data_IF_666911083271
#
_entry.id   IF_666911083271
#
_cell.length_a   1.000
_cell.length_b   1.000
_cell.length_c   1.000
_cell.angle_alpha   90.00
_cell.angle_beta   90.00
_cell.angle_gamma   90.00
#
_symmetry.space_group_name_H-M   'P 1'
#
loop_
_entity.id
_entity.type
_entity.pdbx_description
1 polymer ?
#
# COMPACT_ATOMS: atom_id res chain seq x y z
N UNK A 1 5.87 -40.86 40.91
CA UNK A 1 7.14 -39.76 40.00
C UNK A 1 5.69 -40.19 38.74
N UNK A 2 5.50 -41.10 38.19
CA UNK A 2 4.52 -41.41 37.11
C UNK A 2 3.53 -39.98 37.23
N UNK A 3 2.90 -40.28 37.94
CA UNK A 3 1.38 -39.39 37.53
C UNK A 3 2.17 -37.54 37.22
N UNK A 4 3.33 -37.31 37.83
CA UNK A 4 3.76 -36.04 37.80
C UNK A 4 4.13 -35.70 36.36
N UNK A 5 4.68 -36.76 35.74
CA UNK A 5 5.20 -37.03 34.06
C UNK A 5 3.57 -36.68 33.85
N UNK A 6 3.13 -37.79 33.61
CA UNK A 6 1.58 -38.09 32.94
C UNK A 6 1.23 -36.57 33.06
N UNK A 7 1.24 -35.93 34.08
CA UNK A 7 0.36 -33.98 34.13
C UNK A 7 1.10 -33.21 33.12
N UNK A 8 2.27 -33.47 33.46
CA UNK A 8 3.45 -32.81 32.26
C UNK A 8 3.01 -32.80 30.86
N UNK A 9 3.27 -34.24 30.18
CA UNK A 9 2.45 -34.68 28.79
C UNK A 9 1.18 -33.99 28.57
N UNK A 10 0.28 -34.47 29.73
CA UNK A 10 -1.20 -33.75 29.26
C UNK A 10 -0.84 -32.33 29.34
N UNK A 11 -0.29 -31.51 29.88
CA UNK A 11 -0.04 -30.00 30.04
C UNK A 11 0.69 -29.68 28.55
N UNK A 12 1.81 -30.38 28.18
CA UNK A 12 2.46 -30.15 26.95
C UNK A 12 1.32 -30.51 25.74
N UNK A 13 0.50 -31.83 25.70
CA UNK A 13 -0.09 -31.96 24.27
C UNK A 13 -1.10 -31.14 24.20
N UNK A 14 -2.03 -30.50 25.28
CA UNK A 14 -2.72 -29.75 25.49
C UNK A 14 -2.53 -28.28 25.05
N UNK A 15 -1.46 -27.87 25.31
CA UNK A 15 -1.09 -26.90 24.76
C UNK A 15 -0.27 -26.18 23.40
N UNK A 16 0.29 -27.61 22.96
CA UNK A 16 0.73 -27.89 21.08
C UNK A 16 -0.78 -27.70 20.80
N UNK A 17 -1.78 -28.67 21.04
CA UNK A 17 -3.19 -28.34 20.49
C UNK A 17 -3.96 -26.92 20.42
N UNK A 18 -3.22 -26.49 22.15
CA UNK A 18 -3.98 -25.05 21.91
C UNK A 18 -3.01 -24.02 20.85
N UNK A 19 -2.10 -24.06 20.59
CA UNK A 19 -1.07 -23.73 19.69
C UNK A 19 -1.51 -23.66 17.93
N UNK A 20 -1.72 -24.99 18.09
CA UNK A 20 -2.86 -24.68 16.60
C UNK A 20 -3.98 -24.57 16.38
N UNK A 21 -4.87 -24.58 17.45
CA UNK A 21 -6.01 -24.17 17.30
C UNK A 21 -5.67 -22.35 17.34
N UNK A 22 -4.96 -22.44 17.72
CA UNK A 22 -4.72 -20.39 17.98
C UNK A 22 -4.11 -19.80 16.70
N UNK A 23 -3.51 -20.86 15.94
CA UNK A 23 -3.09 -20.87 14.56
C UNK A 23 -4.38 -20.27 13.61
N UNK A 24 -5.52 -21.29 13.49
CA UNK A 24 -5.99 -21.84 13.17
C UNK A 24 -7.66 -20.91 13.15
N UNK A 25 -8.35 -22.27 13.86
CA UNK A 25 -10.02 -21.46 14.35
C UNK A 25 -10.19 -20.59 15.01
N UNK A 26 -9.44 -20.27 15.89
CA UNK A 26 -9.45 -19.43 17.08
C UNK A 26 -8.75 -18.18 16.33
N UNK A 27 -7.98 -18.40 15.50
CA UNK A 27 -6.97 -17.01 14.84
C UNK A 27 -7.73 -15.80 14.73
N UNK A 28 -9.32 -15.69 14.30
CA UNK A 28 -9.81 -14.08 14.19
C UNK A 28 -9.43 -13.56 15.58
N UNK A 29 -10.62 -14.35 16.28
CA UNK A 29 -10.81 -14.15 17.76
C UNK A 29 -9.69 -13.68 18.33
N UNK A 30 -8.91 -14.33 18.65
CA UNK A 30 -7.53 -14.33 19.48
C UNK A 30 -6.68 -12.70 18.10
N UNK A 31 -6.41 -12.36 17.22
CA UNK A 31 -6.29 -11.75 16.58
C UNK A 31 -6.49 -10.64 17.34
N UNK A 32 -8.11 -9.72 16.68
CA UNK A 32 -8.81 -9.05 17.25
C UNK A 32 -8.75 -8.63 18.61
N UNK A 33 -8.56 -9.15 19.68
CA UNK A 33 -8.30 -9.99 21.13
C UNK A 33 -6.97 -8.62 21.09
N UNK A 34 -6.14 -9.16 20.70
CA UNK A 34 -4.40 -8.64 20.44
C UNK A 34 -4.89 -6.94 19.80
N UNK A 35 -5.07 -7.02 19.14
CA UNK A 35 -5.18 -5.69 18.47
C UNK A 35 -5.66 -5.08 19.10
N UNK A 36 -7.01 -5.40 20.07
CA UNK A 36 -7.18 -4.02 21.12
C UNK A 36 -6.64 -3.76 21.65
N UNK A 37 -5.72 -4.37 22.35
CA UNK A 37 -4.79 -3.63 22.97
C UNK A 37 -3.49 -2.22 22.62
N UNK A 38 -3.83 -2.63 21.31
CA UNK A 38 -2.95 -1.62 20.63
C UNK A 38 -3.11 -0.21 20.64
N UNK A 39 -2.13 0.78 20.83
CA UNK A 39 -2.93 2.26 20.50
C UNK A 39 -2.93 2.49 18.41
N UNK A 40 -3.44 3.71 18.64
CA UNK A 40 -3.70 3.41 16.76
C UNK A 40 -1.80 3.76 16.12
N UNK A 41 -1.88 2.46 15.96
CA UNK A 41 -0.49 2.19 15.11
C UNK A 41 -0.86 1.13 13.42
N UNK A 42 0.33 1.15 12.67
CA UNK A 42 0.12 0.63 11.46
C UNK A 42 -0.14 -1.06 11.97
N UNK A 43 -0.59 -2.03 12.08
CA UNK A 43 -0.99 -3.12 12.62
C UNK A 43 -0.23 -4.45 11.01
N UNK A 44 0.07 -4.40 9.76
CA UNK A 44 0.14 -4.85 8.97
C UNK A 44 1.81 -5.78 8.91
N UNK A 45 2.59 -5.47 10.01
CA UNK A 45 3.47 -6.77 9.84
C UNK A 45 3.85 -6.71 11.51
N UNK A 46 2.71 -6.85 12.05
CA UNK A 46 2.95 -7.43 13.47
C UNK A 46 2.88 -8.84 13.66
N UNK A 47 3.59 -9.71 14.42
CA UNK A 47 4.13 -10.79 14.99
C UNK A 47 2.74 -11.58 15.21
N UNK A 48 2.50 -12.03 14.13
CA UNK A 48 1.03 -13.17 13.87
C UNK A 48 1.04 -14.58 15.03
N UNK A 49 2.38 -14.52 15.40
CA UNK A 49 2.37 -15.77 16.10
C UNK A 49 2.18 -16.03 17.55
N UNK A 50 1.58 -14.62 18.01
CA UNK A 50 1.25 -14.49 19.57
C UNK A 50 -0.36 -14.72 19.22
N UNK A 51 -0.74 -14.99 18.71
CA UNK A 51 -2.37 -15.83 18.29
C UNK A 51 -1.81 -17.46 18.77
N UNK A 52 -1.15 -18.17 18.17
CA UNK A 52 -0.86 -19.22 18.57
C UNK A 52 -0.04 -19.73 20.53
N UNK A 53 0.62 -18.54 20.88
CA UNK A 53 1.00 -18.27 21.91
C UNK A 53 0.15 -18.39 23.10
N UNK A 54 -1.03 -17.71 22.59
CA UNK A 54 -2.21 -17.30 23.27
C UNK A 54 -3.34 -18.24 23.51
N UNK A 55 -3.05 -19.14 22.14
CA UNK A 55 -3.80 -20.16 22.43
C UNK A 55 -3.21 -21.75 23.09
N UNK A 56 -1.78 -21.78 23.33
CA UNK A 56 -1.30 -22.82 23.84
C UNK A 56 -1.19 -22.61 25.14
N UNK A 57 -1.38 -21.41 26.22
CA UNK A 57 -1.36 -20.78 27.25
C UNK A 57 -2.62 -21.16 27.77
N UNK A 58 -3.74 -20.89 26.93
CA UNK A 58 -5.15 -21.06 26.82
C UNK A 58 -5.44 -22.75 27.18
N UNK A 59 -5.18 -23.29 26.48
CA UNK A 59 -5.06 -25.01 25.94
C UNK A 59 -4.42 -25.48 26.88
N UNK A 60 -3.15 -25.32 27.70
CA UNK A 60 -1.99 -25.89 28.83
C UNK A 60 -3.17 -25.52 29.83
N UNK A 61 -3.70 -24.42 30.37
CA UNK A 61 -4.89 -24.29 31.40
C UNK A 61 -5.80 -25.14 31.43
N UNK A 62 -6.49 -25.01 30.25
CA UNK A 62 -8.00 -25.82 30.43
C UNK A 62 -6.89 -27.77 30.68
N UNK A 63 -6.29 -28.17 29.93
CA UNK A 63 -5.57 -29.56 30.49
C UNK A 63 -5.45 -29.51 31.32
N UNK A 64 -4.28 -28.68 32.20
CA UNK A 64 -4.44 -28.85 33.55
C UNK A 64 -5.42 -28.93 34.63
N UNK A 65 -6.77 -28.11 34.30
CA UNK A 65 -8.12 -28.18 34.89
C UNK A 65 -8.83 -29.39 34.68
N UNK A 66 -8.86 -29.78 33.70
CA UNK A 66 -9.20 -31.10 33.13
C UNK A 66 -8.20 -32.24 33.66
N UNK A 67 -7.39 -32.46 33.45
CA UNK A 67 -6.57 -33.27 34.26
C UNK A 67 -6.67 -33.88 35.63
N UNK A 68 -6.79 -32.79 36.49
CA UNK A 68 -7.07 -32.47 38.00
C UNK A 68 -8.49 -32.94 38.11
N UNK A 69 -9.54 -32.84 37.48
CA UNK A 69 -10.77 -33.07 37.43
C UNK A 69 -11.01 -34.29 36.82
N UNK A 70 -10.47 -34.75 36.03
CA UNK A 70 -10.63 -36.14 35.47
C UNK A 70 -9.75 -37.17 35.68
N UNK A 71 -8.29 -37.26 35.94
CA UNK A 71 -7.58 -38.44 36.24
C UNK A 71 -7.08 -37.82 37.72
N UNK A 72 -6.62 -36.87 38.06
CA UNK A 72 -6.74 -36.97 40.18
C UNK A 72 -8.05 -37.22 40.55
N UNK A 73 -9.32 -37.05 39.64
CA UNK A 73 -10.74 -37.26 39.98
C UNK A 73 -10.63 -36.46 41.63
N UNK A 74 -9.78 -35.25 41.58
CA UNK A 74 -9.58 -34.36 42.98
C UNK A 74 -11.08 -33.29 43.05
N UNK A 75 -12.06 -33.36 43.87
CA UNK A 75 -13.35 -32.29 43.44
C UNK A 75 -12.59 -30.99 44.50
N UNK A 76 -13.49 -30.16 43.57
CA UNK A 76 -12.99 -28.49 43.60
C UNK A 76 -12.61 -28.51 45.26
N UNK A 77 -13.71 -29.03 46.09
CA UNK A 77 -13.82 -28.89 47.77
C UNK A 77 -12.07 -29.62 48.14
N UNK A 78 -11.71 -30.33 47.80
CA UNK A 78 -10.51 -30.89 48.32
C UNK A 78 -9.22 -30.87 47.73
N UNK A 79 -9.51 -30.14 46.36
CA UNK A 79 -7.91 -29.20 45.90
C UNK A 79 -8.20 -28.57 45.69
N UNK A 80 -8.79 -27.07 46.43
CA UNK A 80 -9.15 -25.90 46.20
C UNK A 80 -7.33 -25.13 46.09
N UNK A 81 -6.77 -25.32 46.38
CA UNK A 81 -5.15 -24.72 45.88
C UNK A 81 -4.99 -25.06 44.13
N UNK A 82 -5.16 -26.51 43.95
CA UNK A 82 -5.14 -26.76 42.88
C UNK A 82 -5.76 -26.02 41.41
N UNK A 83 -7.07 -26.06 42.02
CA UNK A 83 -8.52 -25.35 40.95
C UNK A 83 -7.56 -23.38 40.89
N UNK A 84 -7.29 -23.22 42.10
CA UNK A 84 -7.18 -22.05 42.58
C UNK A 84 -6.00 -21.75 41.22
N UNK A 85 -5.08 -22.20 41.25
CA UNK A 85 -3.60 -22.64 40.41
C UNK A 85 -3.67 -22.72 38.73
N UNK A 86 -5.06 -23.12 38.43
CA UNK A 86 -5.14 -23.53 37.11
C UNK A 86 -6.11 -21.93 36.82
N UNK A 87 -7.19 -21.81 37.54
CA UNK A 87 -7.95 -19.93 36.66
C UNK A 87 -7.08 -19.28 36.97
N UNK A 88 -5.80 -19.10 37.84
CA UNK A 88 -5.50 -18.04 38.11
C UNK A 88 -4.35 -17.94 36.90
N UNK A 89 -4.11 -19.23 36.75
CA UNK A 89 -3.37 -19.47 35.12
C UNK A 89 -3.81 -19.08 33.85
N UNK A 90 -5.47 -19.44 33.77
CA UNK A 90 -6.26 -19.44 32.65
C UNK A 90 -6.17 -17.62 32.22
N UNK A 91 -6.03 -16.85 33.57
CA UNK A 91 -6.77 -15.19 33.11
C UNK A 91 -5.01 -14.63 33.67
N UNK A 92 -3.98 -15.15 34.03
CA UNK A 92 -3.09 -14.00 34.31
C UNK A 92 -1.97 -14.23 32.98
N UNK A 93 -2.10 -15.74 32.56
CA UNK A 93 -0.71 -15.72 31.36
C UNK A 93 -1.70 -15.24 30.06
N UNK A 94 -3.01 -15.35 29.76
CA UNK A 94 -3.25 -14.55 28.75
C UNK A 94 -3.03 -12.96 29.12
N UNK A 95 -2.73 -12.50 30.26
CA UNK A 95 -2.99 -11.56 30.32
C UNK A 95 -1.22 -10.86 29.81
N UNK A 96 -0.66 -11.61 30.58
CA UNK A 96 0.99 -11.24 30.37
C UNK A 96 0.90 -11.33 28.65
N UNK A 97 0.71 -12.03 28.15
CA UNK A 97 0.73 -12.34 26.52
C UNK A 97 0.13 -11.11 25.79
N UNK A 98 -0.86 -10.71 26.06
CA UNK A 98 -1.54 -9.39 25.62
C UNK A 98 -0.63 -7.89 26.08
N UNK A 99 0.32 -7.99 27.14
CA UNK A 99 0.98 -6.60 27.77
C UNK A 99 2.45 -7.18 26.56
N UNK A 100 2.79 -8.22 26.58
CA UNK A 100 4.30 -8.43 25.85
C UNK A 100 3.75 -8.71 24.03
N UNK A 101 2.61 -8.93 23.89
CA UNK A 101 2.29 -8.42 22.22
C UNK A 101 2.24 -6.62 22.47
N UNK A 102 1.57 -6.19 22.82
CA UNK A 102 1.69 -4.53 22.86
C UNK A 102 2.95 -4.11 22.82
N UNK A 103 3.91 -4.08 23.80
CA UNK A 103 5.28 -3.12 23.90
C UNK A 103 5.99 -4.33 22.85
N UNK A 104 5.94 -5.27 22.57
CA UNK A 104 6.86 -5.42 21.06
C UNK A 104 6.63 -5.20 19.71
N UNK A 105 4.62 -5.12 19.98
CA UNK A 105 4.30 -4.86 18.83
C UNK A 105 4.70 -3.34 18.36
N UNK A 106 4.30 -2.22 19.64
CA UNK A 106 4.80 -0.58 19.71
C UNK A 106 6.12 -0.51 19.21
N UNK A 107 7.25 -0.91 20.47
CA UNK A 107 8.57 -0.99 20.24
C UNK A 107 8.75 -1.34 18.58
N UNK A 108 8.69 -2.23 17.83
CA UNK A 108 8.90 -2.81 16.89
C UNK A 108 8.49 -1.72 15.60
N UNK A 109 7.03 -1.05 15.41
CA UNK A 109 6.26 0.01 14.76
C UNK A 109 7.72 1.51 14.35
N UNK A 110 7.30 1.76 16.12
CA UNK A 110 8.46 2.62 16.25
C UNK A 110 9.73 2.54 15.97
N UNK A 111 10.07 1.20 16.40
CA UNK A 111 11.59 1.33 16.09
C UNK A 111 12.01 1.55 14.20
N UNK A 112 11.09 1.04 13.46
CA UNK A 112 10.62 0.93 11.94
C UNK A 112 10.41 2.21 11.58
N UNK A 113 9.16 2.75 12.49
CA UNK A 113 9.45 4.11 11.62
C UNK A 113 9.84 5.89 11.80
N UNK A 114 10.64 5.48 13.58
CA UNK A 114 11.95 6.25 13.46
C UNK A 114 12.97 6.09 12.27
N UNK A 115 13.28 5.07 11.63
CA UNK A 115 14.51 5.21 10.83
C UNK A 115 14.15 5.63 9.44
N UNK A 116 15.17 6.34 8.40
CA UNK A 116 14.88 6.88 7.29
C UNK A 116 14.50 5.43 6.21
N UNK A 117 13.33 5.95 5.56
CA UNK A 117 12.54 4.94 4.40
C UNK A 117 13.77 4.39 3.52
N UNK A 118 13.96 2.76 3.37
CA UNK A 118 14.76 2.33 2.04
C UNK A 118 14.44 2.83 0.31
N UNK A 119 13.28 3.24 0.58
CA UNK A 119 12.68 3.78 -0.70
C UNK A 119 11.08 3.89 -0.50
N UNK A 120 10.44 4.51 -1.55
CA UNK A 120 8.83 4.59 -1.81
C UNK A 120 8.78 4.70 -3.39
N UNK A 121 7.17 4.63 -3.34
CA UNK A 121 6.50 4.51 -4.29
C UNK A 121 5.36 5.42 -4.16
N UNK A 122 5.17 6.41 -4.79
CA UNK A 122 4.20 7.37 -5.18
C UNK A 122 3.54 7.34 -6.31
N UNK A 123 1.96 6.94 -6.49
CA UNK A 123 0.90 7.20 -7.86
C UNK A 123 0.52 8.50 -7.57
N UNK A 124 0.11 9.15 -8.05
CA UNK A 124 -1.07 9.99 -7.76
C UNK A 124 -2.34 9.70 -8.80
N UNK A 125 -3.26 10.40 -8.22
CA UNK A 125 -4.53 10.14 -8.98
C UNK A 125 -4.84 10.54 -10.05
N UNK A 126 -4.10 11.49 -10.26
CA UNK A 126 -4.46 12.20 -11.67
C UNK A 126 -3.14 12.59 -12.20
N UNK A 127 -2.55 12.66 -13.31
CA UNK A 127 -3.24 12.02 -14.87
C UNK A 127 -3.02 10.31 -14.32
N UNK A 128 -4.40 9.68 -15.00
CA UNK A 128 -4.86 8.39 -15.19
C UNK A 128 -5.33 8.11 -16.47
N UNK A 129 -4.53 7.57 -17.24
CA UNK A 129 -5.15 6.90 -18.78
C UNK A 129 -5.40 4.62 -18.44
N UNK A 130 -6.45 4.83 -18.70
CA UNK A 130 -6.40 3.56 -18.54
C UNK A 130 -7.42 2.99 -19.94
N UNK A 131 -6.57 1.65 -20.43
CA UNK A 131 -6.94 1.19 -21.79
C UNK A 131 -6.92 -0.12 -21.43
N UNK A 132 -8.38 -0.57 -22.16
CA UNK A 132 -9.13 -1.70 -21.97
C UNK A 132 -9.03 -2.67 -22.95
N UNK A 133 -8.36 -4.36 -22.08
CA UNK A 133 -7.69 -5.27 -22.60
C UNK A 133 -8.50 -6.63 -23.26
N UNK A 134 -9.54 -6.77 -22.37
CA UNK A 134 -10.74 -7.55 -22.48
C UNK A 134 -11.80 -7.40 -21.99
N UNK A 135 -13.00 -7.18 -22.56
CA UNK A 135 -14.31 -7.59 -22.10
C UNK A 135 -15.20 -8.96 -22.30
N UNK A 136 -14.59 -9.92 -21.46
CA UNK A 136 -15.44 -11.06 -21.16
C UNK A 136 -16.76 -11.31 -20.39
N UNK A 137 -17.76 -12.28 -20.46
CA UNK A 137 -19.02 -12.38 -19.48
C UNK A 137 -18.45 -12.77 -18.21
N UNK A 138 -16.77 -12.44 -17.60
CA UNK A 138 -16.63 -12.73 -16.48
C UNK A 138 -15.32 -11.48 -15.84
N UNK A 139 -15.82 -10.45 -16.42
CA UNK A 139 -14.64 -9.58 -16.07
C UNK A 139 -14.09 -8.62 -17.13
N UNK A 140 -14.13 -7.45 -16.79
CA UNK A 140 -13.13 -6.43 -17.55
C UNK A 140 -11.91 -6.48 -17.12
N UNK A 141 -10.66 -6.03 -18.14
CA UNK A 141 -9.32 -6.02 -17.50
C UNK A 141 -8.19 -4.82 -18.04
N UNK A 142 -8.04 -3.75 -17.53
CA UNK A 142 -7.65 -2.76 -17.82
C UNK A 142 -5.64 -2.72 -17.91
N UNK A 143 -5.54 -1.95 -18.55
CA UNK A 143 -4.01 -1.57 -17.89
C UNK A 143 -4.25 0.09 -18.28
N UNK A 144 -3.33 0.40 -16.71
CA UNK A 144 -3.36 1.99 -16.20
C UNK A 144 -2.14 2.48 -16.53
N UNK A 145 -1.99 3.66 -17.15
CA UNK A 145 -0.78 4.60 -17.14
C UNK A 145 -1.02 6.21 -16.24
N UNK A 146 0.39 6.43 -15.67
CA UNK A 146 -0.01 7.48 -14.79
C UNK A 146 1.66 8.31 -14.38
N UNK A 147 1.15 9.52 -13.66
CA UNK A 147 1.69 9.94 -12.58
C UNK A 147 2.33 9.24 -11.77
N UNK A 148 3.92 8.54 -11.67
CA UNK A 148 4.38 7.86 -10.70
C UNK A 148 5.70 8.35 -10.43
N UNK A 149 6.13 8.09 -9.27
CA UNK A 149 7.54 8.28 -8.93
C UNK A 149 8.07 7.26 -8.15
N UNK A 150 9.11 5.92 -8.49
CA UNK A 150 9.89 5.23 -7.85
C UNK A 150 11.52 6.09 -7.22
N UNK A 151 11.47 5.89 -6.11
CA UNK A 151 12.51 6.17 -5.50
C UNK A 151 13.39 4.55 -4.50
N UNK A 152 14.37 4.67 -4.52
CA UNK A 152 15.15 3.60 -4.01
C UNK A 152 16.48 3.91 -4.04
N UNK A 153 17.23 3.56 -2.99
CA UNK A 153 19.15 4.12 -2.95
C UNK A 153 19.01 5.55 -3.19
N UNK A 154 18.58 6.17 -3.29
CA UNK A 154 18.63 7.71 -3.43
C UNK A 154 18.38 8.44 -1.91
N UNK A 155 19.84 8.67 -1.32
CA UNK A 155 19.61 8.56 -0.08
C UNK A 155 19.39 9.98 0.54
N UNK A 156 19.83 11.15 -0.14
CA UNK A 156 19.50 12.61 -0.05
C UNK A 156 18.05 12.53 0.02
N UNK A 157 17.71 12.30 -1.12
CA UNK A 157 16.03 12.65 -1.05
C UNK A 157 14.96 11.59 -0.10
N UNK A 158 15.78 10.22 0.19
CA UNK A 158 14.91 9.83 1.72
C UNK A 158 15.59 9.84 2.75
N UNK A 159 16.24 11.03 2.94
CA UNK A 159 16.22 11.26 4.19
C UNK A 159 15.70 12.31 4.66
N UNK A 160 15.61 13.22 3.30
CA UNK A 160 14.48 14.26 3.59
C UNK A 160 12.78 13.87 3.54
N UNK A 161 12.49 13.15 2.68
CA UNK A 161 11.22 12.33 3.02
C UNK A 161 10.95 11.98 4.18
N UNK A 162 11.87 10.83 4.44
CA UNK A 162 11.96 10.19 6.25
C UNK A 162 12.30 11.51 7.19
N UNK A 163 13.00 12.38 7.31
CA UNK A 163 12.72 14.21 7.95
C UNK A 163 11.02 14.25 8.15
N UNK A 164 10.13 14.56 6.93
CA UNK A 164 9.18 14.92 6.73
C UNK A 164 8.31 13.87 7.10
N UNK A 165 8.43 12.62 6.89
CA UNK A 165 7.42 11.70 7.90
C UNK A 165 7.16 11.57 9.65
N UNK A 166 8.39 11.76 10.12
CA UNK A 166 8.60 12.13 11.29
C UNK A 166 8.02 13.27 11.92
N UNK A 167 7.35 14.45 11.22
CA UNK A 167 6.77 15.40 11.30
C UNK A 167 5.38 15.47 11.38
N UNK A 168 4.88 14.07 10.87
CA UNK A 168 3.43 13.84 10.59
C UNK A 168 2.70 13.82 11.93
N UNK A 169 1.70 14.99 12.39
CA UNK A 169 0.98 14.53 13.53
C UNK A 169 -0.24 13.97 13.34
N UNK A 170 -0.91 13.01 14.43
CA UNK A 170 -2.14 12.47 14.37
C UNK A 170 -3.21 13.31 15.16
N UNK A 171 -3.80 13.74 13.87
CA UNK A 171 -5.08 14.51 14.47
C UNK A 171 -6.51 13.96 14.60
N UNK A 172 -6.69 12.69 14.13
CA UNK A 172 -7.74 11.83 14.26
C UNK A 172 -7.87 10.78 14.04
N UNK A 173 -8.49 9.52 14.88
CA UNK A 173 -9.03 8.31 14.71
C UNK A 173 -10.00 7.74 14.63
N UNK A 174 -10.33 7.40 13.48
CA UNK A 174 -12.24 7.19 13.49
C UNK A 174 -12.40 5.81 12.64
N UNK A 175 -13.40 5.19 13.57
CA UNK A 175 -13.73 4.17 12.84
C UNK A 175 -14.52 4.08 11.55
N UNK A 176 -14.99 5.06 11.03
CA UNK A 176 -15.67 5.52 10.01
C UNK A 176 -15.11 6.47 8.90
N UNK A 177 -15.04 5.81 7.65
CA UNK A 177 -14.88 6.98 6.92
C UNK A 177 -16.03 8.13 6.58
N UNK A 178 -16.11 8.98 7.45
CA UNK A 178 -17.18 9.95 7.47
C UNK A 178 -16.87 10.44 5.72
N UNK A 179 -18.02 10.79 5.03
CA UNK A 179 -17.93 11.01 4.06
C UNK A 179 -17.55 12.94 3.78
N UNK A 180 -15.88 12.75 3.88
CA UNK A 180 -15.38 14.12 3.20
C UNK A 180 -15.15 13.90 2.32
N UNK A 181 -16.01 15.01 1.17
CA UNK A 181 -15.48 15.12 -0.12
C UNK A 181 -14.21 15.51 -0.30
N UNK A 182 -13.10 15.44 -0.01
CA UNK A 182 -11.97 15.16 -0.25
C UNK A 182 -11.24 14.56 -1.49
N UNK A 183 -10.35 15.35 -2.39
CA UNK A 183 -9.92 14.59 -3.87
C UNK A 183 -8.41 13.80 -2.92
N UNK A 184 -8.79 12.53 -3.41
CA UNK A 184 -7.08 11.29 -3.46
C UNK A 184 -6.47 12.03 -4.50
N UNK A 185 -5.46 12.64 -4.35
CA UNK A 185 -4.24 12.85 -4.57
C UNK A 185 -3.18 11.83 -5.09
N UNK A 186 -3.15 10.81 -4.34
CA UNK A 186 -2.18 10.04 -4.61
C UNK A 186 -2.48 8.95 -3.53
N UNK A 187 -1.32 7.59 -3.98
CA UNK A 187 -1.21 6.76 -2.83
C UNK A 187 0.61 6.70 -2.36
N UNK A 188 0.80 6.28 -1.38
CA UNK A 188 2.30 6.26 -1.22
C UNK A 188 2.55 4.76 -0.31
N UNK A 189 3.06 4.27 -0.90
CA UNK A 189 3.89 3.25 -0.73
C UNK A 189 5.73 3.19 -0.08
N UNK A 190 5.72 2.76 1.39
CA UNK A 190 6.83 3.05 2.06
C UNK A 190 7.43 2.13 2.79
N UNK A 191 8.63 1.87 2.44
CA UNK A 191 9.27 1.28 2.71
C UNK A 191 10.60 0.93 3.57
N UNK A 192 10.34 0.29 4.84
CA UNK A 192 11.43 0.34 5.60
C UNK A 192 12.60 -1.02 5.72
N UNK A 193 13.51 -0.58 6.02
CA UNK A 193 14.45 -2.43 6.14
C UNK A 193 15.52 -1.64 7.82
N UNK A 194 14.40 -1.82 8.75
CA UNK A 194 14.99 -0.98 9.99
C UNK A 194 15.36 -2.77 10.80
N UNK A 195 17.08 -2.72 11.29
CA UNK A 195 17.22 -3.74 11.65
C UNK A 195 17.51 -5.39 11.07
N UNK A 196 17.37 -4.93 9.66
CA UNK A 196 17.13 -6.02 9.12
C UNK A 196 16.15 -6.71 9.01
N UNK A 197 14.96 -6.13 9.19
CA UNK A 197 13.53 -6.56 9.19
C UNK A 197 12.93 -6.06 7.90
N UNK A 198 12.23 -6.28 6.95
CA UNK A 198 10.92 -5.40 6.19
C UNK A 198 10.02 -5.15 6.53
N UNK A 199 9.64 -3.94 6.59
CA UNK A 199 8.51 -2.97 7.23
C UNK A 199 7.73 -2.08 6.21
N UNK A 200 6.80 -2.26 5.77
CA UNK A 200 6.18 -1.18 5.13
C UNK A 200 5.03 -0.09 5.56
N UNK A 201 4.44 0.67 5.05
CA UNK A 201 3.53 1.83 5.59
C UNK A 201 2.81 2.27 4.19
N UNK A 202 1.49 2.70 4.18
CA UNK A 202 0.90 2.97 2.72
C UNK A 202 0.17 4.34 3.43
N UNK A 203 0.46 5.47 2.76
CA UNK A 203 -0.78 6.44 3.03
C UNK A 203 -1.25 6.82 1.87
N UNK A 204 -2.40 7.59 2.29
CA UNK A 204 -3.22 8.17 0.80
C UNK A 204 -3.45 9.19 1.34
N UNK A 205 -2.87 10.19 0.31
CA UNK A 205 -2.46 11.27 0.60
C UNK A 205 -3.87 12.25 -0.46
N UNK A 206 -4.41 13.90 0.14
CA UNK A 206 -5.81 13.60 0.52
C UNK A 206 -5.36 15.26 0.53
N UNK A 207 -6.62 16.28 0.11
CA UNK A 207 -6.30 17.70 0.34
C UNK A 207 -6.53 18.46 2.03
N UNK A 208 -7.14 17.35 2.64
CA UNK A 208 -7.27 17.14 3.95
C UNK A 208 -5.84 16.50 5.26
N UNK A 209 -4.52 15.66 4.08
CA UNK A 209 -3.75 15.64 4.71
C UNK A 209 -3.16 14.23 4.74
N UNK A 210 -2.63 13.11 5.12
CA UNK A 210 -2.41 11.63 5.21
C UNK A 210 -3.14 11.38 5.90
N UNK A 211 -3.74 10.14 4.98
CA UNK A 211 -4.39 8.79 5.94
C UNK A 211 -3.63 7.73 5.80
N UNK A 212 -4.19 6.96 7.10
CA UNK A 212 -3.69 5.26 6.97
C UNK A 212 -4.59 4.67 7.78
N UNK A 213 -4.79 3.38 6.68
CA UNK A 213 -5.91 2.29 7.73
C UNK A 213 -5.19 1.31 8.63
N UNK A 214 -5.33 1.81 9.86
CA UNK A 214 -5.20 1.01 11.35
C UNK A 214 -6.50 0.12 11.62
N UNK A 215 -6.32 -1.76 11.36
CA UNK A 215 -6.64 -2.90 11.66
C UNK A 215 -7.40 -2.46 13.11
N UNK A 216 -8.72 -2.19 13.12
CA UNK A 216 -9.11 -2.48 14.57
C UNK A 216 -10.01 -1.08 15.00
N UNK A 217 -9.02 0.09 14.19
CA UNK A 217 -9.23 1.84 14.79
C UNK A 217 -9.46 2.65 13.28
N UNK A 218 -10.05 1.69 12.09
CA UNK A 218 -10.79 2.46 11.27
C UNK A 218 -9.43 3.49 10.24
N UNK A 219 -9.26 4.33 10.78
CA UNK A 219 -8.87 5.60 9.97
C UNK A 219 -7.89 6.24 10.71
N UNK A 220 -6.59 6.66 9.92
CA UNK A 220 -5.77 7.24 10.88
C UNK A 220 -5.67 8.63 10.06
N UNK A 221 -6.13 10.19 10.49
CA UNK A 221 -5.51 11.11 9.87
C UNK A 221 -4.24 11.59 10.05
N UNK A 222 -3.66 12.27 9.69
CA UNK A 222 -2.11 13.04 9.69
C UNK A 222 -1.96 14.03 9.23
N UNK A 223 -1.55 15.13 9.72
CA UNK A 223 -1.02 16.33 9.03
C UNK A 223 0.25 16.20 9.21
N UNK A 224 1.10 17.43 7.72
CA UNK A 224 2.65 17.66 7.87
C UNK A 224 2.83 18.44 6.81
N UNK A 225 3.20 19.83 6.83
CA UNK A 225 3.59 20.42 6.28
C UNK A 225 4.63 20.19 5.30
N UNK A 226 5.37 19.81 5.92
CA UNK A 226 7.13 19.26 5.04
C UNK A 226 6.59 18.23 4.12
N UNK A 227 5.68 17.15 4.30
CA UNK A 227 6.00 16.07 3.73
C UNK A 227 4.81 16.72 2.35
N UNK A 228 4.15 17.47 2.53
CA UNK A 228 3.07 18.31 1.51
C UNK A 228 4.01 18.87 0.33
N UNK A 229 5.38 19.51 0.90
CA UNK A 229 6.14 20.47 0.47
C UNK A 229 6.99 19.59 -0.77
N UNK A 230 7.56 18.44 0.28
CA UNK A 230 8.49 17.68 -0.38
C UNK A 230 7.37 16.64 -1.53
N UNK A 231 6.39 16.44 -1.24
CA UNK A 231 5.70 15.65 -2.10
C UNK A 231 4.93 16.77 -3.49
N UNK A 232 4.73 18.22 -3.44
CA UNK A 232 4.81 18.83 -4.03
C UNK A 232 5.97 19.43 -5.05
N UNK A 233 7.04 19.30 -4.74
CA UNK A 233 8.37 19.57 -5.79
C UNK A 233 8.51 18.10 -6.38
N UNK A 234 8.04 17.16 -5.84
CA UNK A 234 7.86 15.65 -6.50
C UNK A 234 7.09 15.89 -7.44
N UNK A 235 6.27 16.53 -7.46
CA UNK A 235 5.30 16.85 -8.79
C UNK A 235 5.46 17.62 -9.75
N UNK A 236 6.40 18.94 -9.32
CA UNK A 236 6.55 19.91 -10.22
C UNK A 236 7.41 18.89 -11.09
N UNK A 237 8.60 18.30 -10.61
CA UNK A 237 9.52 17.16 -11.39
C UNK A 237 8.83 16.43 -11.76
N UNK A 238 8.03 15.97 -11.50
CA UNK A 238 7.13 14.95 -13.17
C UNK A 238 6.09 15.85 -14.15
N UNK A 239 6.23 17.14 -13.49
CA UNK A 239 5.29 17.94 -14.59
C UNK A 239 6.07 18.16 -15.95
N UNK A 240 7.66 18.32 -15.30
CA UNK A 240 8.65 19.29 -16.22
C UNK A 240 8.98 18.14 -17.13
N UNK A 241 8.99 17.74 -18.73
CA UNK A 241 9.25 17.72 -19.90
C UNK A 241 10.45 17.05 -20.30
N UNK A 242 11.65 18.27 -19.19
CA UNK A 242 12.48 17.68 -19.64
C UNK A 242 13.41 16.55 -18.17
N UNK A 243 12.68 16.28 -17.74
CA UNK A 243 13.09 15.11 -16.81
C UNK A 243 12.64 13.72 -17.02
N UNK A 244 12.26 13.59 -18.47
CA UNK A 244 12.41 12.42 -19.39
C UNK A 244 13.09 12.35 -20.46
N UNK A 245 13.26 11.35 -20.46
CA UNK A 245 14.65 11.05 -21.26
C UNK A 245 14.28 9.73 -22.62
N UNK A 246 12.99 9.18 -22.55
CA UNK A 246 12.03 8.34 -23.02
C UNK A 246 10.90 8.12 -23.17
N UNK A 247 9.80 7.79 -24.14
CA UNK A 247 8.42 7.45 -24.15
C UNK A 247 8.39 6.05 -24.85
N UNK A 248 7.03 5.91 -24.82
CA UNK A 248 6.33 4.67 -24.94
C UNK A 248 5.27 5.08 -26.19
N UNK A 249 4.81 4.53 -27.40
CA UNK A 249 3.11 4.89 -27.46
C UNK A 249 2.75 3.80 -26.81
N UNK A 250 1.17 3.91 -26.24
CA UNK A 250 0.25 3.17 -26.32
C UNK A 250 -0.72 3.76 -27.04
N UNK A 251 -1.63 2.21 -27.03
CA UNK A 251 -2.71 2.23 -28.22
C UNK A 251 -3.62 0.96 -27.82
N UNK A 252 -5.10 0.57 -27.98
CA UNK A 252 -5.88 -0.22 -27.83
C UNK A 252 -5.15 -1.26 -29.14
N UNK A 253 -4.80 -0.79 -30.08
CA UNK A 253 -4.58 -2.36 -30.56
C UNK A 253 -3.13 -2.81 -30.30
N UNK A 254 -2.42 -1.94 -29.62
CA UNK A 254 -0.86 -2.51 -29.84
C UNK A 254 -1.09 -3.15 -28.17
N UNK A 255 -2.17 -3.43 -27.05
CA UNK A 255 -2.63 -3.87 -26.26
C UNK A 255 -3.58 -5.13 -26.67
N UNK A 256 -2.82 -6.09 -26.91
CA UNK A 256 -3.83 -7.42 -27.26
C UNK A 256 -2.90 -8.62 -26.36
N UNK A 257 -3.73 -9.15 -25.32
CA UNK A 257 -3.33 -10.06 -24.53
C UNK A 257 -2.06 -11.41 -24.41
N UNK A 258 -1.57 -11.08 -25.88
CA UNK A 258 -0.66 -12.09 -26.19
C UNK A 258 0.84 -11.13 -26.65
N UNK A 259 1.00 -10.36 -26.30
CA UNK A 259 2.17 -9.48 -26.82
C UNK A 259 2.23 -7.97 -25.98
N UNK A 260 2.84 -7.69 -24.78
CA UNK A 260 3.12 -6.45 -24.66
C UNK A 260 3.80 -5.33 -25.64
N UNK A 261 3.58 -5.46 -27.15
CA UNK A 261 4.76 -5.15 -27.53
C UNK A 261 4.92 -3.50 -27.22
N UNK A 262 5.08 -3.14 -26.47
CA UNK A 262 5.47 -1.54 -26.20
C UNK A 262 6.64 -0.80 -27.43
N UNK A 263 6.21 -0.23 -27.91
CA UNK A 263 6.36 0.51 -29.43
C UNK A 263 7.60 1.49 -28.38
N UNK A 264 8.81 2.08 -28.56
CA UNK A 264 9.59 2.41 -27.84
C UNK A 264 9.51 4.00 -28.76
N UNK A 265 9.43 5.08 -28.52
CA UNK A 265 9.95 6.22 -29.66
C UNK A 265 11.29 6.39 -29.97
N UNK A 266 11.42 5.98 -31.48
CA UNK A 266 13.22 6.76 -31.34
C UNK A 266 13.48 7.81 -30.74
N UNK A 267 14.95 8.07 -30.46
CA UNK A 267 14.94 9.30 -29.79
C UNK A 267 14.61 11.06 -30.71
N UNK A 268 14.83 10.15 -31.69
CA UNK A 268 14.47 11.66 -32.63
C UNK A 268 13.14 11.94 -32.56
N UNK A 269 12.31 11.24 -32.42
CA UNK A 269 11.05 11.30 -32.63
C UNK A 269 10.65 11.79 -30.91
N UNK A 270 11.05 11.14 -30.19
CA UNK A 270 11.05 11.60 -28.82
C UNK A 270 11.14 13.16 -28.45
N UNK A 271 12.16 13.54 -29.13
CA UNK A 271 13.01 15.44 -29.13
C UNK A 271 11.43 15.94 -30.14
N UNK A 272 11.09 15.26 -30.79
CA UNK A 272 10.22 16.37 -31.97
C UNK A 272 8.50 16.39 -30.86
N UNK A 273 8.25 14.87 -30.26
CA UNK A 273 7.10 14.97 -28.96
C UNK A 273 7.37 16.04 -28.02
N UNK A 274 8.77 16.32 -27.56
CA UNK A 274 8.86 17.37 -26.31
C UNK A 274 9.25 18.66 -27.67
N UNK A 275 9.64 19.24 -28.41
CA UNK A 275 9.01 20.12 -28.91
C UNK A 275 8.43 20.88 -29.46
N UNK A 276 6.95 19.62 -29.53
CA UNK A 276 5.45 19.70 -29.81
C UNK A 276 5.15 20.50 -28.93
N UNK A 277 5.08 20.13 -27.33
CA UNK A 277 4.70 19.89 -26.20
C UNK A 277 5.11 21.79 -25.31
N UNK A 278 5.09 22.69 -26.04
CA UNK A 278 5.60 23.61 -25.52
C UNK A 278 4.77 24.59 -25.20
N UNK A 279 5.15 25.99 -24.41
CA UNK A 279 3.82 27.00 -24.69
C UNK A 279 3.07 27.83 -25.41
N UNK A 280 3.95 28.06 -27.04
CA UNK A 280 3.75 28.55 -28.03
C UNK A 280 2.33 27.34 -28.70
N UNK A 281 2.62 26.10 -28.44
CA UNK A 281 1.16 25.35 -28.79
C UNK A 281 0.33 25.14 -28.02
N UNK A 282 -0.25 26.28 -26.93
CA UNK A 282 -1.29 26.01 -25.76
C UNK A 282 -2.14 26.49 -26.34
N UNK A 283 -3.43 25.71 -26.29
CA UNK A 283 -5.25 26.30 -26.80
C UNK A 283 -5.79 25.67 -25.79
N UNK A 284 -7.15 26.87 -25.96
CA UNK A 284 -8.28 26.20 -25.60
C UNK A 284 -9.07 25.70 -25.86
N UNK A 285 -8.91 24.54 -26.23
CA UNK A 285 -10.47 24.09 -26.90
C UNK A 285 -11.95 24.51 -26.22
N UNK A 286 -12.63 23.89 -27.15
CA UNK A 286 -14.29 23.57 -26.81
C UNK A 286 -14.69 22.79 -25.43
N UNK A 287 -15.83 23.11 -24.60
CA UNK A 287 -15.56 23.10 -23.86
C UNK A 287 -15.93 21.13 -24.17
N UNK A 288 -16.12 20.51 -24.97
CA UNK A 288 -16.90 19.15 -25.31
C UNK A 288 -15.45 18.59 -25.31
N UNK A 289 -14.49 18.80 -25.80
CA UNK A 289 -13.38 18.52 -26.04
C UNK A 289 -12.55 18.41 -24.62
N UNK A 290 -12.43 19.25 -24.09
CA UNK A 290 -12.47 19.59 -22.64
C UNK A 290 -12.88 18.04 -22.10
N UNK A 291 -14.28 18.43 -21.62
CA UNK A 291 -14.52 17.04 -21.27
C UNK A 291 -14.28 15.62 -21.74
N UNK A 292 -14.27 15.35 -23.07
CA UNK A 292 -13.91 13.81 -23.16
C UNK A 292 -12.46 13.59 -23.14
N UNK A 293 -11.70 14.40 -23.10
CA UNK A 293 -10.02 14.01 -22.24
C UNK A 293 -10.24 14.07 -20.74
N UNK A 294 -10.95 14.74 -19.94
CA UNK A 294 -11.24 14.74 -18.38
C UNK A 294 -11.67 13.73 -18.21
N UNK A 295 -12.63 13.00 -18.86
CA UNK A 295 -13.20 11.69 -18.87
C UNK A 295 -12.53 10.56 -18.86
N UNK A 296 -11.09 10.48 -19.72
CA UNK A 296 -10.36 9.29 -20.08
C UNK A 296 -9.30 10.05 -19.17
N UNK A 297 -8.61 10.53 -18.60
CA UNK A 297 -7.53 10.72 -17.88
C UNK A 297 -7.36 10.80 -16.31
N UNK A 298 -8.87 11.17 -15.96
CA UNK A 298 -9.52 10.56 -14.51
C UNK A 298 -9.96 9.38 -13.84
N UNK A 299 -9.85 8.24 -14.82
CA UNK A 299 -10.25 7.07 -14.97
C UNK A 299 -11.71 6.89 -15.62
N UNK A 300 -12.63 7.88 -15.42
CA UNK A 300 -13.99 7.92 -15.76
C UNK A 300 -14.33 6.95 -17.01
N UNK A 301 -13.62 7.11 -17.62
CA UNK A 301 -13.65 5.99 -18.92
C UNK A 301 -12.32 5.76 -19.57
N UNK A 302 -12.78 4.22 -19.41
CA UNK A 302 -11.45 3.41 -20.09
C UNK A 302 -11.28 3.33 -21.63
N UNK A 303 -10.21 3.69 -22.35
CA UNK A 303 -9.92 3.40 -23.80
C UNK A 303 -10.18 2.81 -24.33
N UNK A 304 -11.13 2.30 -24.91
CA UNK A 304 -11.41 1.15 -25.78
C UNK A 304 -11.24 1.26 -27.24
N UNK A 305 -11.49 -0.01 -27.98
CA UNK A 305 -11.01 -0.35 -29.47
C UNK A 305 -11.84 0.44 -29.98
N UNK A 306 -12.89 1.15 -29.92
CA UNK A 306 -13.71 2.09 -30.69
C UNK A 306 -12.88 2.89 -30.71
N UNK A 307 -12.14 3.32 -29.29
CA UNK A 307 -11.24 4.64 -29.18
C UNK A 307 -10.11 4.68 -30.22
N UNK A 308 -10.41 4.26 -31.28
CA UNK A 308 -9.07 4.22 -32.53
C UNK A 308 -8.27 5.75 -32.50
N UNK A 309 -8.91 6.70 -32.36
CA UNK A 309 -7.95 7.82 -32.30
C UNK A 309 -7.18 7.98 -31.35
N UNK A 310 -7.30 7.75 -29.73
CA UNK A 310 -6.85 8.07 -28.60
C UNK A 310 -5.06 7.44 -28.36
N UNK A 311 -4.22 7.36 -28.44
CA UNK A 311 -3.40 7.35 -28.04
C UNK A 311 -2.78 8.20 -26.82
N UNK A 312 -1.61 7.22 -25.97
CA UNK A 312 -1.31 7.67 -24.96
C UNK A 312 0.68 7.74 -25.18
N UNK A 313 1.14 8.52 -24.55
CA UNK A 313 2.46 8.33 -24.51
C UNK A 313 3.23 8.31 -23.25
N UNK A 314 3.53 7.23 -22.72
CA UNK A 314 4.50 7.16 -21.40
C UNK A 314 5.38 7.33 -21.80
N UNK A 315 5.99 8.83 -20.72
CA UNK A 315 6.67 9.10 -20.46
C UNK A 315 7.91 8.32 -19.19
N UNK A 316 9.34 8.50 -19.59
CA UNK A 316 9.65 8.06 -18.36
C UNK A 316 11.12 8.45 -18.25
N UNK A 317 11.91 8.68 -17.15
CA UNK A 317 13.18 9.29 -16.95
C UNK A 317 14.24 8.45 -17.80
N UNK A 318 13.86 7.12 -17.71
CA UNK A 318 14.83 5.84 -17.91
C UNK A 318 14.49 5.30 -18.87
N UNK A 319 15.46 4.57 -19.49
CA UNK A 319 14.93 3.33 -21.10
C UNK A 319 14.37 2.18 -20.05
N UNK A 320 13.05 1.30 -20.88
CA UNK A 320 12.60 0.12 -20.25
C UNK A 320 13.78 -0.77 -20.05
N UNK A 321 14.53 -0.98 -20.22
CA UNK A 321 15.15 -2.21 -20.46
C UNK A 321 16.07 -2.05 -19.19
N UNK A 322 16.13 -0.91 -18.53
CA UNK A 322 17.02 -0.69 -17.24
C UNK A 322 16.26 -1.62 -16.17
N UNK A 323 16.83 -2.31 -15.43
CA UNK A 323 16.10 -3.07 -14.12
C UNK A 323 16.04 -1.92 -13.34
N UNK A 324 14.42 -2.38 -13.01
CA UNK A 324 14.38 -1.43 -12.26
C UNK A 324 14.99 -1.16 -10.56
N UNK A 325 15.67 -2.49 -10.20
CA UNK A 325 16.44 -2.73 -8.97
C UNK A 325 17.71 -2.00 -8.86
N UNK A 326 18.08 -1.23 -10.18
CA UNK A 326 19.39 -0.53 -10.18
C UNK A 326 19.19 0.79 -10.27
N UNK A 327 18.13 0.96 -10.81
CA UNK A 327 17.73 2.50 -10.44
C UNK A 327 17.24 3.59 -9.04
N UNK A 328 18.20 4.43 -8.80
CA UNK A 328 17.78 5.61 -8.01
C UNK A 328 16.47 5.96 -7.81
N UNK A 329 16.28 6.40 -9.11
CA UNK A 329 14.58 7.11 -9.12
C UNK A 329 14.42 7.23 -11.02
N UNK A 330 12.84 6.66 -10.55
CA UNK A 330 11.90 6.34 -11.66
C UNK A 330 10.88 6.78 -11.63
N UNK A 331 10.77 7.98 -12.76
CA UNK A 331 9.52 9.06 -12.97
C UNK A 331 9.19 8.65 -14.14
N UNK A 332 7.72 8.64 -13.76
CA UNK A 332 6.88 8.04 -15.08
C UNK A 332 5.38 9.20 -15.47
N UNK A 333 5.22 9.78 -16.12
CA UNK A 333 3.61 10.41 -16.66
C UNK A 333 3.23 10.37 -18.28
N UNK A 334 2.07 10.67 -18.02
CA UNK A 334 1.45 10.00 -19.78
C UNK A 334 1.14 11.77 -19.88
N UNK A 335 1.19 11.50 -21.61
CA UNK A 335 0.47 12.68 -22.75
C UNK A 335 -0.35 11.92 -23.21
N UNK A 336 -1.85 12.26 -23.04
CA UNK A 336 -2.89 12.02 -24.02
C UNK A 336 -3.36 12.46 -25.14
N UNK A 337 -3.19 12.17 -26.51
CA UNK A 337 -3.54 12.77 -27.93
C UNK A 337 -4.51 12.31 -28.64
N UNK A 338 -5.41 13.03 -29.29
CA UNK A 338 -6.22 13.13 -29.99
C UNK A 338 -5.77 13.28 -31.65
N UNK A 339 -5.74 12.12 -32.46
CA UNK A 339 -5.23 12.18 -34.04
C UNK A 339 -6.21 12.89 -33.98
N UNK A 340 -7.88 12.40 -34.23
CA UNK A 340 -8.56 13.03 -35.44
C UNK A 340 -8.14 14.49 -35.13
N UNK A 341 -8.56 15.25 -33.56
CA UNK A 341 -8.28 16.58 -33.59
C UNK A 341 -6.82 17.35 -33.15
N UNK A 342 -6.01 16.29 -33.41
CA UNK A 342 -4.91 16.89 -33.36
C UNK A 342 -4.41 17.60 -31.95
N UNK A 343 -4.97 17.37 -31.19
CA UNK A 343 -4.91 17.54 -30.08
C UNK A 343 -4.31 16.96 -28.55
N UNK A 344 -2.89 17.31 -28.39
CA UNK A 344 -2.87 16.57 -26.76
C UNK A 344 -3.02 17.36 -25.95
N UNK A 345 -2.95 16.37 -24.41
CA UNK A 345 -3.30 17.02 -23.08
C UNK A 345 -2.01 16.39 -22.03
N UNK A 346 -1.53 17.22 -21.52
CA UNK A 346 -0.42 17.01 -20.52
C UNK A 346 -0.55 17.97 -19.23
N UNK A 347 -0.70 17.81 -17.81
CA UNK A 347 -0.41 18.75 -16.82
C UNK A 347 -1.42 19.12 -16.83
N UNK A 348 -2.80 19.12 -17.12
CA UNK A 348 -3.58 19.87 -17.63
C UNK A 348 -4.07 21.28 -18.60
N UNK A 349 -2.69 21.53 -19.25
CA UNK A 349 -2.96 21.97 -20.53
C UNK A 349 -2.84 21.21 -21.72
N UNK A 350 -3.82 22.08 -22.98
CA UNK A 350 -3.76 21.04 -24.27
C UNK A 350 -3.17 22.05 -25.26
N UNK A 351 -2.68 21.14 -25.95
CA UNK A 351 -1.44 21.66 -27.39
C UNK A 351 -2.28 21.43 -28.40
N UNK A 352 -2.07 22.08 -28.90
CA UNK A 352 -2.49 21.88 -31.22
C UNK A 352 -0.89 21.67 -31.71
N UNK A 353 -1.06 20.12 -32.05
CA UNK A 353 0.08 19.51 -31.93
C UNK A 353 -0.36 18.50 -33.44
N UNK A 354 0.45 17.96 -34.32
CA UNK A 354 0.26 17.10 -35.00
C UNK A 354 1.49 16.33 -35.21
N UNK A 355 0.78 15.12 -34.12
CA UNK A 355 2.10 14.34 -33.56
C UNK A 355 1.64 12.51 -35.05
N UNK A 356 1.31 13.12 -36.08
CA UNK A 356 0.95 11.86 -36.66
C UNK A 356 1.97 10.49 -37.09
N UNK A 357 3.12 11.86 -37.46
CA UNK A 357 4.86 11.01 -37.60
C UNK A 357 5.13 10.23 -37.30
N UNK A 358 5.00 10.05 -35.85
CA UNK A 358 5.63 9.07 -34.47
C UNK A 358 4.59 7.84 -33.95
N UNK A 359 3.27 7.96 -34.11
CA UNK A 359 2.38 6.75 -34.63
C UNK A 359 2.63 5.37 -35.07
#
# INVERSE_FOLDING_TARGET
MKIKIDKIVALGGSGLLGYYLGLSMFRGILWNMLLWALPPINTRHLPTFYTAIMGAIIGASIGYLLYTKFIEKCSIKKCKKQYALGITALLLLPLITIVSFRIQAVNYVRTAEAANPTGFDLHFEEPRVSFLITEDHGGSSSTSFGKNIRVQNEEVLLDQFGAALRQLELVEVSDQSQNMPNRHQGTIWIDYRSTGKWYSKILSWRDNGFEESASHQGRLLYKGAELETVLGDIDAQLSNLTNFTSAEVLHTSLIDGNSNQVNRIPLGNFQFLLDSIQEDNIIVPDSDVVSSFEARVKDNQNITKKDINYYAFSLKNQPSNTNSLEVAILLENVILYDDVLKIAWFEGEYYKVDLSSIL
#
